data_IF_043440201827
#
_entry.id   IF_043440201827
#
_cell.length_a   1.000
_cell.length_b   1.000
_cell.length_c   1.000
_cell.angle_alpha   90.00
_cell.angle_beta   90.00
_cell.angle_gamma   90.00
#
_symmetry.space_group_name_H-M   'P 1'
#
loop_
_entity.id
_entity.type
_entity.pdbx_description
1 polymer ?
#
# COMPACT_ATOMS: atom_id res chain seq x y z
N UNK A 1 20.97 -40.04 43.44
CA UNK A 1 19.62 -40.00 43.05
C UNK A 1 19.21 -38.29 42.08
N UNK A 2 19.39 -38.29 40.92
CA UNK A 2 19.80 -37.00 40.32
C UNK A 2 17.61 -36.97 40.35
N UNK A 3 17.48 -35.47 40.80
CA UNK A 3 16.37 -35.03 40.13
C UNK A 3 15.91 -34.91 39.01
N UNK A 4 15.40 -35.08 38.32
CA UNK A 4 14.68 -34.20 36.67
C UNK A 4 14.16 -33.64 37.44
N UNK A 5 14.29 -32.35 36.57
CA UNK A 5 14.14 -31.65 36.13
C UNK A 5 12.94 -31.67 34.79
N UNK A 6 11.84 -31.57 35.20
CA UNK A 6 10.56 -31.19 34.27
C UNK A 6 10.79 -29.94 33.28
N UNK A 7 10.96 -30.07 31.89
CA UNK A 7 10.89 -28.83 31.48
C UNK A 7 9.33 -28.46 30.96
N UNK A 8 9.11 -27.55 31.32
CA UNK A 8 7.65 -27.05 30.58
C UNK A 8 7.56 -27.04 29.70
N UNK A 9 6.83 -28.01 29.44
CA UNK A 9 5.74 -28.43 27.74
C UNK A 9 5.29 -26.93 27.79
N UNK A 10 5.76 -26.16 26.75
CA UNK A 10 5.62 -25.32 25.94
C UNK A 10 4.54 -25.56 24.60
N UNK A 11 3.10 -25.10 24.90
CA UNK A 11 2.03 -25.44 23.97
C UNK A 11 2.48 -25.23 22.36
N UNK A 12 2.24 -25.77 22.11
CA UNK A 12 2.98 -26.03 20.26
C UNK A 12 2.39 -24.58 19.48
N UNK A 13 2.86 -23.70 19.41
CA UNK A 13 2.74 -22.63 18.52
C UNK A 13 2.05 -22.96 17.36
N UNK A 14 0.58 -23.52 17.24
CA UNK A 14 0.02 -24.11 16.20
C UNK A 14 -0.36 -22.36 15.44
N UNK A 15 0.00 -21.52 15.24
CA UNK A 15 -0.32 -21.13 14.06
C UNK A 15 0.56 -21.26 12.79
N UNK A 16 -0.15 -22.46 12.00
CA UNK A 16 0.25 -22.75 10.79
C UNK A 16 -0.29 -20.77 9.70
N UNK A 17 1.36 -20.63 9.46
CA UNK A 17 0.94 -20.05 8.03
C UNK A 17 0.36 -20.08 7.34
N UNK A 18 -0.48 -19.55 6.95
CA UNK A 18 -1.74 -19.78 5.71
C UNK A 18 -0.82 -20.17 4.32
N UNK A 19 -1.22 -21.19 3.91
CA UNK A 19 -0.72 -21.78 2.59
C UNK A 19 -0.15 -20.32 1.65
N UNK A 20 1.13 -20.62 0.90
CA UNK A 20 1.22 -20.01 -0.36
C UNK A 20 0.12 -20.18 -1.19
N UNK A 21 -0.75 -18.70 -1.45
CA UNK A 21 -1.61 -18.61 -2.18
C UNK A 21 -2.83 -18.05 -1.86
N UNK A 22 -3.51 -18.33 -0.29
CA UNK A 22 -4.47 -17.51 0.00
C UNK A 22 -4.25 -16.73 0.70
N UNK A 23 -3.35 -15.13 0.22
CA UNK A 23 -3.83 -14.20 -0.17
C UNK A 23 -5.17 -13.45 -0.32
N UNK A 24 -5.99 -14.01 0.65
CA UNK A 24 -7.54 -13.80 0.25
C UNK A 24 -7.68 -12.34 -0.59
N UNK A 25 -8.64 -12.30 -0.97
CA UNK A 25 -8.74 -11.02 -2.30
C UNK A 25 -9.06 -9.87 -1.49
N UNK A 26 -9.44 -9.81 0.04
CA UNK A 26 -9.83 -8.95 0.83
C UNK A 26 -8.13 -8.12 0.86
N UNK A 27 -6.90 -8.66 0.68
CA UNK A 27 -5.66 -7.89 0.70
C UNK A 27 -5.99 -7.16 -0.61
N UNK A 28 -6.01 -7.36 -1.46
CA UNK A 28 -6.15 -6.88 -3.26
C UNK A 28 -7.57 -5.68 -3.27
N UNK A 29 -7.91 -5.76 -2.47
CA UNK A 29 -9.57 -4.88 -2.28
C UNK A 29 -9.28 -3.24 -2.30
N UNK A 30 -8.44 -2.85 -1.12
CA UNK A 30 -7.98 -1.63 -1.21
C UNK A 30 -6.90 -0.99 -1.67
N UNK A 31 -5.95 -1.61 -2.79
CA UNK A 31 -5.17 -1.36 -3.65
C UNK A 31 -5.90 -0.90 -4.98
N UNK A 32 -6.82 -2.21 -5.74
CA UNK A 32 -7.41 -2.27 -6.40
C UNK A 32 -8.88 -0.55 -6.46
N UNK A 33 -9.39 -0.80 -5.08
CA UNK A 33 -10.32 0.38 -4.99
C UNK A 33 -9.31 1.85 -5.08
N UNK A 34 -8.50 1.88 -4.53
CA UNK A 34 -7.82 3.36 -4.95
C UNK A 34 -7.10 3.07 -6.29
N UNK A 35 -6.77 2.50 -6.88
CA UNK A 35 -6.16 2.63 -8.28
C UNK A 35 -7.47 3.03 -9.06
N UNK A 36 -8.55 1.73 -8.87
CA UNK A 36 -9.83 2.42 -9.64
C UNK A 36 -9.93 3.55 -9.44
N UNK A 37 -10.74 4.69 -8.16
CA UNK A 37 -10.12 6.36 -7.92
C UNK A 37 -9.67 7.05 -8.80
N UNK A 38 -8.45 6.53 -8.36
CA UNK A 38 -7.39 7.65 -9.34
C UNK A 38 -7.67 7.40 -10.69
N UNK A 39 -8.31 6.71 -11.71
CA UNK A 39 -8.58 6.15 -12.75
C UNK A 39 -9.87 7.26 -13.27
N UNK A 40 -10.99 6.96 -12.45
CA UNK A 40 -12.22 7.29 -11.94
C UNK A 40 -11.61 8.93 -12.14
N UNK A 41 -11.49 9.43 -11.36
CA UNK A 41 -10.65 10.87 -10.76
C UNK A 41 -9.97 11.87 -11.89
N UNK A 42 -8.92 10.94 -12.64
CA UNK A 42 -7.97 11.44 -13.63
C UNK A 42 -8.77 11.08 -15.15
N UNK A 43 -9.86 10.63 -15.16
CA UNK A 43 -10.87 10.67 -16.39
C UNK A 43 -11.56 12.02 -16.64
N UNK A 44 -12.14 12.15 -15.02
CA UNK A 44 -13.32 13.17 -14.63
C UNK A 44 -12.77 14.70 -14.44
N UNK A 45 -11.72 15.16 -13.93
CA UNK A 45 -11.38 16.36 -13.45
C UNK A 45 -10.92 17.35 -14.26
N UNK A 46 -11.84 17.76 -15.54
CA UNK A 46 -11.67 19.14 -16.14
C UNK A 46 -13.08 19.36 -15.94
N UNK A 47 -13.31 19.48 -14.65
CA UNK A 47 -14.62 20.41 -14.50
C UNK A 47 -14.09 21.59 -13.37
N UNK A 48 -13.91 22.59 -14.09
CA UNK A 48 -13.62 23.93 -13.85
C UNK A 48 -13.22 24.18 -12.10
N UNK A 49 -12.30 23.51 -11.49
CA UNK A 49 -12.44 23.67 -10.24
C UNK A 49 -11.18 24.90 -10.09
N UNK A 50 -11.20 26.26 -9.30
CA UNK A 50 -10.04 26.98 -10.04
C UNK A 50 -8.60 26.25 -9.61
N UNK A 51 -8.06 27.06 -10.59
CA UNK A 51 -6.89 26.67 -10.16
C UNK A 51 -6.06 27.25 -9.33
N UNK A 52 -6.36 26.52 -8.18
CA UNK A 52 -5.52 26.23 -6.42
C UNK A 52 -4.07 25.80 -7.16
N UNK A 53 -3.29 26.75 -7.53
CA UNK A 53 -1.97 26.09 -7.60
C UNK A 53 -1.41 25.12 -6.60
N UNK A 54 -1.23 23.98 -7.03
CA UNK A 54 -0.15 23.31 -6.24
C UNK A 54 -1.10 22.20 -5.79
N UNK A 55 -2.61 22.31 -5.70
CA UNK A 55 -3.81 20.99 -4.55
C UNK A 55 -3.65 20.00 -5.41
N UNK A 56 -3.75 19.90 -6.84
CA UNK A 56 -3.76 18.56 -7.31
C UNK A 56 -2.14 17.87 -7.12
N UNK A 57 -1.29 18.51 -7.17
CA UNK A 57 -0.25 17.74 -6.62
C UNK A 57 -0.19 17.45 -5.28
N UNK A 58 -0.40 18.00 -4.51
CA UNK A 58 -0.56 17.19 -3.21
C UNK A 58 -1.54 16.23 -3.06
N UNK A 59 -2.80 16.22 -4.69
CA UNK A 59 -3.58 14.90 -4.21
C UNK A 59 -2.88 13.82 -4.83
N UNK A 60 -1.88 13.78 -5.30
CA UNK A 60 -0.98 13.12 -6.54
C UNK A 60 -0.11 12.28 -5.30
N UNK A 61 0.59 13.30 -4.58
CA UNK A 61 1.61 12.84 -3.26
C UNK A 61 0.90 12.08 -2.61
N UNK A 62 0.00 12.18 -1.98
CA UNK A 62 -0.44 11.69 -0.70
C UNK A 62 -1.32 10.55 -1.63
N UNK A 63 -2.12 10.02 -2.39
CA UNK A 63 -2.82 9.47 -3.33
C UNK A 63 -2.25 8.17 -3.51
N UNK A 64 -1.20 8.99 -4.61
CA UNK A 64 0.17 7.36 -4.50
C UNK A 64 1.61 7.08 -3.63
N UNK A 65 1.33 7.78 -2.60
CA UNK A 65 1.48 7.58 -1.56
C UNK A 65 0.97 6.04 -0.07
N UNK A 66 -0.63 6.72 -0.44
CA UNK A 66 -1.16 5.39 -0.34
C UNK A 66 -1.33 4.44 -0.75
N UNK A 67 -1.30 4.47 -2.45
CA UNK A 67 -1.45 3.20 -3.25
C UNK A 67 -0.08 2.56 -2.67
N UNK A 68 0.97 2.79 -3.00
CA UNK A 68 2.25 2.16 -2.56
C UNK A 68 2.61 1.44 -1.23
N UNK A 69 1.75 2.48 -0.43
CA UNK A 69 1.47 1.78 1.28
C UNK A 69 0.74 0.56 0.88
N UNK A 70 -0.50 0.91 0.60
CA UNK A 70 -1.54 -0.37 0.37
C UNK A 70 -1.01 -1.25 -0.61
N UNK A 71 -0.17 -1.46 -1.25
CA UNK A 71 0.72 -2.11 -2.22
C UNK A 71 1.72 -3.59 -1.26
N UNK A 72 2.38 -2.23 -0.46
CA UNK A 72 3.37 -2.75 0.18
C UNK A 72 2.81 -3.67 1.67
N UNK A 73 2.10 -3.38 1.95
CA UNK A 73 1.08 -4.69 3.16
C UNK A 73 0.46 -5.63 2.77
N UNK A 74 0.56 -5.72 1.51
CA UNK A 74 0.25 -7.19 0.83
C UNK A 74 1.18 -8.28 1.16
N UNK A 75 0.84 -9.53 0.99
CA UNK A 75 1.47 -10.61 1.33
C UNK A 75 2.43 -10.80 0.25
N UNK A 76 2.13 -10.83 -0.97
CA UNK A 76 2.96 -10.47 -2.35
C UNK A 76 4.23 -9.25 -2.12
N UNK A 77 4.01 -8.18 -1.53
CA UNK A 77 5.26 -7.23 -1.54
C UNK A 77 5.93 -7.87 -0.05
N UNK A 78 5.09 -7.52 1.28
CA UNK A 78 5.69 -7.71 2.47
C UNK A 78 6.49 -9.15 2.83
N UNK A 79 6.59 -9.93 2.30
CA UNK A 79 7.67 -11.51 2.14
C UNK A 79 8.79 -10.90 1.92
N UNK A 80 8.65 -9.99 0.80
CA UNK A 80 9.94 -9.85 0.38
C UNK A 80 11.20 -8.75 1.24
N UNK A 81 10.54 -8.52 2.00
CA UNK A 81 11.36 -7.31 3.30
C UNK A 81 11.45 -5.96 2.21
N UNK A 82 13.08 -5.72 1.79
CA UNK A 82 13.09 -4.37 1.16
C UNK A 82 12.89 -4.47 -0.07
N UNK A 83 12.94 -5.38 -0.42
CA UNK A 83 13.28 -5.97 -2.23
C UNK A 83 11.22 -5.93 -2.39
N UNK A 84 10.73 -6.21 -1.30
CA UNK A 84 9.17 -5.79 -1.84
C UNK A 84 8.96 -4.70 -1.52
N UNK A 85 9.28 -4.23 -0.72
CA UNK A 85 9.16 -2.21 -0.24
C UNK A 85 9.28 -1.26 -1.54
N UNK A 86 10.53 -1.92 -2.17
CA UNK A 86 11.36 -1.41 -3.21
C UNK A 86 10.05 -1.48 -4.73
N UNK A 87 10.02 -2.38 -4.61
CA UNK A 87 8.45 -3.40 -5.95
C UNK A 87 7.04 -2.83 -5.67
N UNK A 88 6.86 -2.85 -4.29
CA UNK A 88 5.58 -1.55 -4.12
C UNK A 88 5.79 0.02 -4.68
N UNK A 89 6.86 0.18 -4.32
CA UNK A 89 7.03 1.70 -4.86
C UNK A 89 6.85 1.94 -6.70
N UNK A 90 8.21 0.87 -7.16
CA UNK A 90 7.73 0.56 -8.31
C UNK A 90 6.78 0.52 -9.30
N UNK A 91 5.89 -0.53 -8.24
CA UNK A 91 4.34 -0.14 -8.93
C UNK A 91 3.66 0.58 -8.83
N UNK A 92 3.70 1.33 -7.88
CA UNK A 92 2.73 2.63 -7.72
C UNK A 92 3.46 3.68 -8.95
N UNK A 93 4.74 3.74 -9.13
CA UNK A 93 5.41 4.72 -10.45
C UNK A 93 4.55 4.02 -11.35
N UNK A 94 4.88 3.00 -12.13
CA UNK A 94 4.45 2.03 -12.95
C UNK A 94 2.93 2.04 -13.75
N UNK A 95 2.06 2.53 -12.39
CA UNK A 95 0.60 2.69 -12.62
C UNK A 95 0.72 3.94 -12.51
N UNK A 96 1.10 4.98 -12.25
CA UNK A 96 1.34 6.60 -12.53
C UNK A 96 1.22 6.42 -14.12
N UNK A 97 2.82 6.16 -14.20
CA UNK A 97 2.93 6.40 -15.78
C UNK A 97 1.67 5.72 -16.78
N UNK A 98 0.49 4.53 -16.35
CA UNK A 98 -0.25 4.40 -17.50
C UNK A 98 -1.36 5.41 -17.31
N UNK A 99 -1.59 5.26 -15.87
CA UNK A 99 -2.46 6.76 -15.77
C UNK A 99 -2.62 8.29 -16.59
N UNK A 100 -0.78 8.46 -16.27
CA UNK A 100 -0.70 9.12 -17.27
C UNK A 100 -1.05 9.15 -18.63
N UNK A 101 -0.58 8.02 -19.32
CA UNK A 101 -0.65 7.62 -20.74
C UNK A 101 -2.14 7.60 -20.57
N UNK A 102 -3.03 7.21 -19.88
CA UNK A 102 -4.42 7.01 -20.25
C UNK A 102 -4.98 8.44 -20.61
N UNK A 103 -4.45 9.39 -19.71
CA UNK A 103 -4.63 10.86 -19.78
C UNK A 103 -4.87 11.55 -20.69
N UNK A 104 -3.81 11.34 -21.63
CA UNK A 104 -3.61 11.74 -22.79
C UNK A 104 -4.83 11.54 -23.98
N UNK A 105 -4.99 10.48 -23.76
CA UNK A 105 -6.39 10.01 -24.73
C UNK A 105 -7.59 10.84 -23.78
N UNK A 106 -7.88 11.81 -23.22
CA UNK A 106 -8.46 12.78 -22.98
C UNK A 106 -8.04 14.29 -23.69
N UNK A 107 -9.57 14.58 -24.49
CA UNK A 107 -9.07 15.93 -25.15
C UNK A 107 -8.47 16.90 -24.14
N UNK A 108 -8.04 17.77 -24.83
CA UNK A 108 -7.15 18.62 -23.82
C UNK A 108 -6.53 18.81 -22.68
N UNK A 109 -5.79 17.45 -22.66
CA UNK A 109 -4.73 16.96 -21.34
C UNK A 109 -3.71 16.76 -21.82
N UNK A 110 -2.41 17.35 -21.13
CA UNK A 110 -1.41 17.35 -21.82
C UNK A 110 -0.66 16.31 -20.29
N UNK A 111 0.41 15.28 -21.34
CA UNK A 111 1.36 14.69 -19.60
C UNK A 111 2.13 15.59 -19.22
N UNK A 112 2.24 15.57 -17.88
CA UNK A 112 2.27 16.32 -16.92
C UNK A 112 3.71 15.54 -15.94
N UNK A 113 4.71 15.62 -16.16
CA UNK A 113 6.33 14.90 -15.50
C UNK A 113 5.94 15.11 -14.51
N UNK A 114 5.79 17.01 -13.63
CA UNK A 114 6.03 17.06 -12.44
C UNK A 114 4.78 16.06 -11.74
N UNK A 115 3.50 15.59 -12.16
CA UNK A 115 3.19 14.62 -11.41
C UNK A 115 3.65 13.61 -11.15
N UNK A 116 4.43 12.68 -12.16
CA UNK A 116 5.27 11.72 -12.18
C UNK A 116 6.46 11.73 -11.02
N UNK A 117 6.73 12.92 -11.21
CA UNK A 117 7.54 13.12 -10.31
C UNK A 117 7.44 13.36 -8.41
N UNK A 118 6.02 13.99 -7.91
CA UNK A 118 5.21 13.65 -6.95
C UNK A 118 4.86 12.40 -6.62
N UNK A 119 4.07 11.92 -7.53
CA UNK A 119 3.56 10.59 -7.34
C UNK A 119 5.03 9.83 -6.87
N UNK A 120 5.91 9.34 -7.72
CA UNK A 120 7.23 8.95 -6.73
C UNK A 120 7.86 9.33 -5.72
N UNK A 121 7.41 10.70 -5.33
CA UNK A 121 7.98 10.84 -4.37
C UNK A 121 7.10 11.12 -3.12
N UNK A 122 5.56 10.86 -3.53
CA UNK A 122 4.76 10.61 -2.11
C UNK A 122 4.70 9.21 -1.69
N UNK A 123 4.97 7.95 -3.25
CA UNK A 123 5.43 6.70 -3.24
C UNK A 123 6.13 6.45 -2.30
N UNK A 124 7.38 6.67 -2.21
CA UNK A 124 8.73 6.51 -1.69
C UNK A 124 8.99 7.08 -0.61
N UNK A 125 8.32 8.31 0.12
CA UNK A 125 8.20 8.84 1.24
C UNK A 125 7.59 7.77 2.03
N UNK A 126 5.64 7.57 1.43
CA UNK A 126 4.95 7.21 2.37
C UNK A 126 5.28 5.59 2.79
N UNK A 127 6.35 4.91 1.64
CA UNK A 127 6.27 3.33 1.85
C UNK A 127 8.23 3.43 3.33
N UNK A 128 8.91 4.71 3.06
CA UNK A 128 9.73 4.80 4.24
C UNK A 128 9.33 4.52 5.05
N UNK A 129 8.22 5.58 5.78
CA UNK A 129 7.71 6.31 6.86
C UNK A 129 7.22 4.54 7.45
N UNK A 130 6.26 4.08 6.20
CA UNK A 130 5.88 2.76 6.89
C UNK A 130 6.91 1.98 7.55
N UNK A 131 7.68 1.62 6.63
CA UNK A 131 8.83 0.65 6.74
C UNK A 131 9.83 0.64 8.04
N UNK A 132 10.03 1.96 8.62
CA UNK A 132 11.04 2.39 9.16
C UNK A 132 10.61 3.29 10.54
N UNK A 133 9.06 3.52 10.69
CA UNK A 133 8.22 4.33 11.77
C UNK A 133 7.39 3.29 12.42
N UNK A 134 7.60 2.38 13.08
CA UNK A 134 7.17 1.42 13.73
C UNK A 134 5.35 2.29 14.49
N UNK A 135 5.12 3.20 15.20
CA UNK A 135 4.17 3.62 15.72
C UNK A 135 3.08 4.33 14.18
N UNK A 136 3.36 4.73 13.62
CA UNK A 136 2.63 4.55 11.97
C UNK A 136 2.11 3.12 11.54
N UNK A 137 3.06 2.03 11.03
CA UNK A 137 2.56 0.99 11.43
C UNK A 137 1.98 0.31 12.35
N UNK A 138 2.03 0.34 13.24
CA UNK A 138 0.94 -0.12 14.37
C UNK A 138 -0.09 0.41 14.37
N UNK A 139 -0.39 1.44 14.17
CA UNK A 139 -1.73 2.32 14.06
C UNK A 139 -2.56 1.71 12.72
N UNK A 140 -1.87 1.75 11.45
CA UNK A 140 -2.09 0.50 10.29
C UNK A 140 -2.35 -0.40 10.70
N UNK A 141 -2.20 -1.56 11.49
CA UNK A 141 -2.11 -3.29 11.30
C UNK A 141 -2.93 -3.03 12.82
N UNK A 142 -3.72 -1.73 13.33
CA UNK A 142 -4.07 -2.42 14.75
C UNK A 142 -5.51 -3.29 14.97
N UNK A 143 -6.65 -2.72 13.46
CA UNK A 143 -7.28 -3.80 13.11
C UNK A 143 -7.16 -5.20 12.65
N UNK A 144 -6.05 -5.22 12.36
CA UNK A 144 -5.88 -6.86 12.00
C UNK A 144 -5.45 -7.95 12.76
N UNK A 145 -5.01 -7.01 13.87
CA UNK A 145 -4.52 -8.27 15.51
C UNK A 145 -6.05 -8.52 16.39
N UNK A 146 -6.83 -8.13 16.24
CA UNK A 146 -7.93 -8.40 16.98
C UNK A 146 -8.48 -9.86 16.49
N UNK A 147 -8.85 -10.19 16.12
CA UNK A 147 -9.12 -11.43 15.28
C UNK A 147 -8.90 -12.63 16.01
N UNK A 148 -7.94 -12.61 16.50
CA UNK A 148 -7.22 -14.07 17.08
C UNK A 148 -7.84 -14.72 17.85
N UNK A 149 -8.24 -13.63 18.62
CA UNK A 149 -8.84 -14.34 20.15
C UNK A 149 -9.94 -14.15 20.65
N UNK A 150 -11.23 -15.13 19.97
CA UNK A 150 -12.47 -14.93 20.42
C UNK A 150 -12.44 -16.32 20.53
N UNK A 151 -12.27 -17.05 22.06
CA UNK A 151 -12.49 -18.45 22.35
C UNK A 151 -13.82 -18.52 22.10
N UNK A 152 -14.50 -19.73 21.28
CA UNK A 152 -15.45 -20.26 21.66
C UNK A 152 -15.92 -20.58 22.96
#
# INVERSE_FOLDING_TARGET
MPTETASPNLPPISGALPAPGEEGLRAWVWPLLTMATIVFASSHSKVAAPDLIGIDKVAHFFVYGLLATLLCRTRSFSRRGRAGAIAAVAAAIVFGLTDEAHQQLTPGRSVEWADLVVDAAGAALAVLVYTRWAPYRSFLEFPAARRVDSPA
#
